data_IF_003158522534
#
_entry.id   IF_003158522534
#
_cell.length_a   1.000
_cell.length_b   1.000
_cell.length_c   1.000
_cell.angle_alpha   90.00
_cell.angle_beta   90.00
_cell.angle_gamma   90.00
#
_symmetry.space_group_name_H-M   'P 1'
#
loop_
_entity.id
_entity.type
_entity.pdbx_description
1 polymer ?
#
# COMPACT_ATOMS: atom_id res chain seq x y z
N UNK A 1 4.03 11.02 13.88
CA UNK A 1 5.18 11.69 13.23
C UNK A 1 6.03 12.67 14.34
N UNK A 2 7.28 13.39 14.81
CA UNK A 2 8.19 14.05 15.12
C UNK A 2 6.96 15.82 14.37
N UNK A 3 7.00 16.74 14.95
CA UNK A 3 6.40 17.86 14.33
C UNK A 3 7.67 18.65 13.40
N UNK A 4 6.84 18.81 12.45
CA UNK A 4 7.91 19.97 11.68
C UNK A 4 8.86 21.11 12.18
N UNK A 5 10.04 21.35 12.32
CA UNK A 5 10.34 22.25 12.62
C UNK A 5 10.95 23.59 12.28
N UNK A 6 11.20 22.96 10.52
CA UNK A 6 11.60 23.91 9.40
C UNK A 6 11.43 23.22 8.27
N UNK A 7 12.18 24.07 7.31
CA UNK A 7 12.66 24.00 5.71
C UNK A 7 13.36 24.57 5.29
N UNK A 8 14.58 23.81 4.72
CA UNK A 8 15.89 24.61 4.32
C UNK A 8 16.37 23.44 3.18
N UNK A 9 16.32 24.50 2.21
CA UNK A 9 17.13 23.86 0.67
C UNK A 9 16.25 22.53 0.36
N UNK A 10 15.29 22.51 0.20
CA UNK A 10 14.41 20.93 -0.33
C UNK A 10 14.16 20.45 0.14
N UNK A 11 14.56 20.50 1.84
CA UNK A 11 14.90 19.32 2.82
C UNK A 11 13.66 19.50 4.03
N UNK A 12 12.94 18.52 4.57
CA UNK A 12 12.08 18.50 5.93
C UNK A 12 13.25 18.61 6.78
N UNK A 13 13.32 19.78 8.22
CA UNK A 13 13.76 19.43 9.11
C UNK A 13 12.88 19.17 10.50
N UNK A 14 13.26 17.92 10.82
CA UNK A 14 12.36 17.51 12.28
C UNK A 14 13.07 16.74 13.40
N UNK A 15 12.60 16.98 14.44
CA UNK A 15 13.35 16.31 15.70
C UNK A 15 13.42 14.52 15.59
N UNK A 16 14.59 14.23 15.59
CA UNK A 16 15.17 13.17 15.41
C UNK A 16 14.52 12.13 16.54
N UNK A 17 13.58 10.95 16.07
CA UNK A 17 13.27 9.90 17.46
C UNK A 17 13.58 8.75 17.31
N UNK A 18 14.89 8.70 18.69
CA UNK A 18 15.39 7.60 18.75
C UNK A 18 14.65 6.06 18.85
N UNK A 19 14.65 4.86 17.84
CA UNK A 19 14.13 3.84 17.54
C UNK A 19 15.10 2.94 17.21
N UNK A 20 14.21 1.71 16.76
CA UNK A 20 14.92 0.84 15.26
C UNK A 20 13.64 0.04 14.71
N UNK A 21 13.72 -0.08 12.96
CA UNK A 21 13.16 -0.24 12.31
C UNK A 21 12.12 -1.39 12.90
N UNK A 22 11.05 -1.33 12.82
CA UNK A 22 10.12 -2.82 12.94
C UNK A 22 10.24 -3.28 11.51
N UNK A 23 10.70 -5.46 11.82
CA UNK A 23 10.45 -6.26 10.88
C UNK A 23 9.44 -6.75 10.84
N UNK A 24 8.89 -7.57 9.50
CA UNK A 24 7.83 -8.38 9.30
C UNK A 24 7.48 -8.84 10.56
N UNK A 25 8.15 -9.72 10.95
CA UNK A 25 8.46 -10.90 11.90
C UNK A 25 7.36 -10.21 13.22
N UNK A 26 7.31 -8.58 13.61
CA UNK A 26 7.15 -8.68 15.10
C UNK A 26 5.59 -7.62 14.50
N UNK A 27 4.86 -8.26 13.67
CA UNK A 27 3.70 -8.19 13.99
C UNK A 27 2.72 -8.57 15.20
N UNK A 28 2.01 -7.61 15.56
CA UNK A 28 1.46 -7.94 17.14
C UNK A 28 -0.38 -6.72 16.96
N UNK A 29 -0.98 -7.25 17.78
CA UNK A 29 -2.13 -6.59 17.99
C UNK A 29 -1.54 -5.13 18.68
N UNK A 30 -1.20 -4.60 19.06
CA UNK A 30 -0.83 -3.34 19.96
C UNK A 30 -0.15 -2.38 18.25
N UNK A 31 0.69 -3.45 17.26
CA UNK A 31 0.87 -2.70 16.30
C UNK A 31 0.43 -2.54 15.27
N UNK A 32 -1.08 -3.50 15.11
CA UNK A 32 -2.18 -3.80 13.67
C UNK A 32 -2.89 -2.32 14.63
N UNK A 33 -3.49 -2.32 15.83
CA UNK A 33 -3.91 -0.97 16.01
C UNK A 33 -3.37 0.22 15.71
N UNK A 34 -1.99 0.43 16.10
CA UNK A 34 -1.07 1.87 15.68
C UNK A 34 -1.71 2.19 14.36
N UNK A 35 -1.42 0.70 12.90
CA UNK A 35 -1.56 1.07 11.69
C UNK A 35 -3.50 1.43 11.59
N UNK A 36 -4.07 0.89 12.44
CA UNK A 36 -5.57 1.00 12.13
C UNK A 36 -5.95 2.66 12.75
N UNK A 37 -5.13 2.99 13.24
CA UNK A 37 -5.48 4.42 14.33
C UNK A 37 -4.68 5.02 13.14
N UNK A 38 -3.47 5.09 12.59
CA UNK A 38 -3.08 5.61 11.84
C UNK A 38 -3.51 6.30 10.25
N UNK A 39 -4.08 5.01 9.92
CA UNK A 39 -5.06 4.81 8.58
C UNK A 39 -6.31 5.70 9.00
N UNK A 40 -6.84 5.53 10.15
CA UNK A 40 -7.88 6.55 10.74
C UNK A 40 -7.80 7.78 10.78
N UNK A 41 -6.92 8.27 11.25
CA UNK A 41 -6.47 10.06 11.27
C UNK A 41 -5.89 10.02 10.34
N UNK A 42 -5.35 10.01 9.22
CA UNK A 42 -5.11 10.09 7.49
C UNK A 42 -6.41 10.26 6.88
N UNK A 43 -7.65 9.46 7.12
CA UNK A 43 -8.89 9.82 6.76
C UNK A 43 -9.83 10.39 7.05
N UNK A 44 -9.24 10.89 8.39
CA UNK A 44 -9.95 12.25 8.62
C UNK A 44 -9.35 13.21 8.71
N UNK A 45 -8.21 13.08 8.35
CA UNK A 45 -6.80 14.46 8.47
C UNK A 45 -7.04 15.42 7.08
N UNK A 46 -6.95 14.56 6.30
CA UNK A 46 -6.08 14.61 4.92
C UNK A 46 -7.15 14.50 3.60
N UNK A 47 -8.93 14.40 3.71
CA UNK A 47 -9.65 14.65 2.26
C UNK A 47 -8.60 15.39 1.44
N UNK A 48 -8.76 14.85 0.20
CA UNK A 48 -8.22 15.48 -1.03
C UNK A 48 -9.49 15.70 -2.21
N UNK A 49 -9.50 16.50 -3.08
CA UNK A 49 -10.44 16.68 -4.05
C UNK A 49 -9.95 15.90 -5.06
N UNK A 50 -8.96 15.42 -5.48
CA UNK A 50 -8.85 14.61 -6.93
C UNK A 50 -8.17 13.56 -6.60
N UNK A 51 -8.79 13.07 -7.45
CA UNK A 51 -7.76 11.31 -7.61
C UNK A 51 -7.81 10.90 -8.73
N UNK A 52 -7.12 9.91 -9.07
CA UNK A 52 -6.68 9.20 -10.56
C UNK A 52 -8.16 8.57 -10.76
N UNK A 53 -8.50 8.92 -12.29
CA UNK A 53 -9.69 8.43 -13.36
C UNK A 53 -9.37 6.23 -12.54
N UNK A 54 -10.83 6.07 -13.25
CA UNK A 54 -10.38 4.63 -12.66
C UNK A 54 -10.14 3.94 -14.13
N UNK A 55 -10.06 4.59 -15.33
CA UNK A 55 -9.44 3.85 -16.46
C UNK A 55 -7.95 3.97 -16.18
N UNK A 56 -7.13 5.15 -15.50
CA UNK A 56 -5.59 5.39 -15.46
C UNK A 56 -5.02 3.98 -14.56
N UNK A 57 -6.52 4.28 -12.93
CA UNK A 57 -5.85 3.22 -12.28
C UNK A 57 -5.73 1.66 -12.90
N UNK A 58 -6.95 1.51 -13.58
CA UNK A 58 -7.64 -0.03 -14.00
C UNK A 58 -6.07 -0.61 -15.18
N UNK A 59 -5.83 0.76 -15.98
CA UNK A 59 -5.03 0.31 -16.95
C UNK A 59 -4.19 0.14 -16.72
N UNK A 60 -3.46 0.87 -15.32
CA UNK A 60 -1.81 0.56 -15.05
C UNK A 60 -1.83 -0.77 -14.64
N UNK A 61 -2.90 -1.40 -13.69
CA UNK A 61 -2.83 -2.21 -13.13
C UNK A 61 -2.68 -3.85 -14.42
N UNK A 62 -3.59 -3.34 -14.81
CA UNK A 62 -3.77 -4.33 -15.87
C UNK A 62 -2.65 -4.67 -16.75
N UNK A 63 -1.73 -3.26 -17.02
CA UNK A 63 -0.50 -2.89 -17.67
C UNK A 63 0.61 -3.76 -17.16
N UNK A 64 0.85 -3.62 -15.73
CA UNK A 64 1.68 -4.00 -15.11
C UNK A 64 1.25 -6.10 -14.59
N UNK A 65 0.26 -5.97 -14.70
CA UNK A 65 -0.13 -7.55 -14.71
C UNK A 65 -0.29 -8.08 -16.22
N UNK A 66 0.42 -7.62 -17.28
CA UNK A 66 0.64 -8.06 -18.45
C UNK A 66 1.63 -8.33 -18.35
N UNK A 67 2.34 -7.06 -18.18
CA UNK A 67 3.90 -7.64 -18.17
C UNK A 67 4.89 -8.28 -17.18
N UNK A 68 4.14 -8.08 -16.12
CA UNK A 68 4.73 -9.26 -15.42
C UNK A 68 4.61 -10.81 -15.21
N UNK A 69 3.14 -10.87 -15.50
CA UNK A 69 2.39 -12.10 -15.55
C UNK A 69 2.77 -12.58 -16.73
N UNK A 70 2.04 -11.83 -17.91
CA UNK A 70 1.63 -12.25 -19.27
C UNK A 70 0.54 -12.31 -19.54
N UNK A 71 -0.31 -11.93 -20.94
CA UNK A 71 -1.54 -11.64 -21.12
C UNK A 71 -2.78 -12.75 -21.02
N UNK A 72 -2.57 -13.91 -20.55
CA UNK A 72 -3.38 -15.30 -19.70
C UNK A 72 -4.11 -14.71 -18.42
N UNK A 73 -3.28 -14.34 -17.69
CA UNK A 73 -3.06 -13.36 -16.32
C UNK A 73 -4.13 -11.57 -16.65
N UNK A 74 -3.31 -11.03 -17.96
CA UNK A 74 -4.26 -9.76 -17.94
C UNK A 74 -5.45 -10.64 -18.07
N UNK A 75 -5.95 -11.54 -18.65
CA UNK A 75 -7.28 -11.79 -18.65
C UNK A 75 -7.90 -12.27 -17.85
N UNK A 76 -7.77 -13.07 -17.23
CA UNK A 76 -8.02 -13.00 -15.63
C UNK A 76 -8.22 -12.12 -15.37
N UNK A 77 -7.79 -11.20 -15.22
CA UNK A 77 -8.31 -9.72 -14.60
C UNK A 77 -8.85 -9.24 -14.95
N UNK A 78 -9.34 -8.97 -15.93
CA UNK A 78 -10.14 -8.57 -17.00
C UNK A 78 -11.61 -8.56 -15.54
N UNK A 79 -12.40 -9.27 -14.86
CA UNK A 79 -13.42 -8.87 -14.24
C UNK A 79 -13.40 -7.55 -12.89
N UNK A 80 -11.70 -7.05 -13.22
CA UNK A 80 -11.60 -5.88 -12.64
C UNK A 80 -12.57 -4.39 -12.98
N UNK A 81 -12.69 -4.60 -14.18
CA UNK A 81 -13.22 -3.38 -14.84
C UNK A 81 -15.05 -3.42 -14.43
N UNK A 82 -15.16 -4.45 -14.06
CA UNK A 82 -16.70 -4.35 -13.23
C UNK A 82 -16.86 -4.16 -11.69
N UNK A 83 -15.65 -3.52 -11.04
CA UNK A 83 -15.30 -2.83 -9.94
C UNK A 83 -14.99 -1.74 -10.05
N UNK A 84 -15.81 -1.00 -11.19
CA UNK A 84 -15.74 0.66 -11.23
C UNK A 84 -16.71 1.55 -10.49
N UNK A 85 -17.77 0.50 -9.81
CA UNK A 85 -18.66 1.48 -9.12
C UNK A 85 -17.79 1.35 -7.54
N UNK A 86 -17.30 0.38 -7.11
CA UNK A 86 -16.75 0.22 -5.89
C UNK A 86 -15.32 1.15 -5.91
N UNK A 87 -14.98 1.49 -7.10
CA UNK A 87 -13.37 2.61 -7.25
C UNK A 87 -14.26 3.89 -7.00
N UNK A 88 -15.49 4.15 -7.73
CA UNK A 88 -16.68 5.45 -7.74
C UNK A 88 -16.67 5.57 -6.23
N UNK A 89 -16.85 4.84 -5.90
CA UNK A 89 -18.15 4.95 -4.12
C UNK A 89 -16.88 5.14 -3.11
N UNK A 90 -15.91 5.84 -3.05
CA UNK A 90 -15.20 6.58 -1.71
C UNK A 90 -14.43 7.55 -2.11
N UNK A 91 -14.58 8.73 -0.91
CA UNK A 91 -13.93 10.24 -0.85
C UNK A 91 -12.48 9.55 -0.80
N UNK A 92 -11.10 9.99 -1.78
CA UNK A 92 -9.98 10.30 -2.01
C UNK A 92 -9.20 10.89 -0.63
N UNK A 93 -8.22 10.62 -0.47
CA UNK A 93 -7.47 10.93 0.64
C UNK A 93 -5.93 11.87 -0.10
N UNK A 94 -5.05 12.16 1.01
CA UNK A 94 -3.71 12.17 0.79
C UNK A 94 -3.09 11.15 1.53
N UNK A 95 -2.96 9.76 0.98
CA UNK A 95 -2.78 8.77 0.94
C UNK A 95 -1.03 8.84 1.87
N UNK A 96 -0.56 7.81 2.69
CA UNK A 96 0.38 7.87 2.82
C UNK A 96 1.43 7.01 2.26
N UNK A 97 1.27 6.22 1.42
CA UNK A 97 1.55 5.24 0.07
C UNK A 97 2.66 4.48 0.32
N UNK A 98 3.47 4.57 1.79
CA UNK A 98 4.95 3.87 2.13
C UNK A 98 3.99 2.84 3.54
N UNK A 99 3.42 2.14 3.79
CA UNK A 99 3.16 1.32 5.03
C UNK A 99 4.08 0.05 4.80
N UNK A 100 5.37 0.19 4.63
CA UNK A 100 6.41 -1.19 4.54
C UNK A 100 6.40 -1.23 6.14
N UNK A 101 7.34 -2.08 6.79
CA UNK A 101 7.30 -3.00 8.07
C UNK A 101 8.96 -1.62 8.36
N UNK A 102 9.53 -1.27 7.82
CA UNK A 102 10.91 -0.57 8.43
C UNK A 102 10.36 1.15 7.84
N UNK A 103 9.35 1.36 8.07
CA UNK A 103 8.66 2.78 8.05
C UNK A 103 7.99 2.77 8.63
N UNK A 104 8.08 1.62 10.16
CA UNK A 104 7.45 2.10 11.66
C UNK A 104 8.88 1.46 12.42
N UNK A 105 9.07 2.70 13.88
CA UNK A 105 10.10 2.50 14.33
C UNK A 105 9.53 2.00 15.73
N UNK A 106 10.18 0.85 16.24
CA UNK A 106 9.72 0.97 18.14
C UNK A 106 10.53 2.12 18.50
N UNK A 107 9.61 2.50 19.68
CA UNK A 107 10.63 3.35 20.51
C UNK A 107 9.80 2.98 21.87
N UNK A 108 10.60 3.46 23.12
CA UNK A 108 10.06 3.52 24.45
C UNK A 108 9.19 3.72 24.75
N UNK A 109 7.91 4.21 24.13
CA UNK A 109 6.84 4.84 24.37
C UNK A 109 5.73 4.16 23.14
N UNK A 110 5.95 3.11 22.35
CA UNK A 110 5.17 2.44 21.61
C UNK A 110 5.68 2.50 19.88
N UNK A 111 5.32 1.90 19.40
CA UNK A 111 5.07 2.26 17.84
C UNK A 111 4.96 4.16 17.52
N UNK A 112 5.91 4.04 15.93
CA UNK A 112 5.82 5.57 15.56
C UNK A 112 6.03 5.32 13.74
N UNK A 113 5.12 5.43 13.24
CA UNK A 113 5.29 5.77 11.57
C UNK A 113 6.65 6.76 10.85
N UNK A 114 7.40 6.68 10.68
CA UNK A 114 8.18 7.32 9.72
C UNK A 114 7.65 7.62 8.17
N UNK A 115 8.31 8.41 7.65
CA UNK A 115 8.29 8.99 6.16
C UNK A 115 6.87 8.86 5.40
N UNK A 116 6.19 9.19 6.00
CA UNK A 116 4.62 10.22 6.07
C UNK A 116 4.12 11.20 5.94
N UNK A 117 5.02 12.19 5.39
CA UNK A 117 4.54 13.57 4.34
C UNK A 117 4.33 13.23 2.99
N UNK A 118 3.56 13.91 2.10
CA UNK A 118 3.97 14.20 0.64
C UNK A 118 3.96 12.99 -0.38
N UNK A 119 3.89 11.97 0.23
CA UNK A 119 4.22 10.87 -0.95
C UNK A 119 2.56 10.51 -2.15
N UNK A 120 1.81 11.69 -1.48
CA UNK A 120 0.50 11.40 -2.17
C UNK A 120 0.65 12.36 -3.82
N UNK A 121 2.11 13.18 -3.64
CA UNK A 121 2.23 14.35 -4.48
C UNK A 121 3.61 13.73 -5.05
N UNK A 122 4.14 12.80 -4.81
CA UNK A 122 4.86 11.90 -5.47
C UNK A 122 4.57 11.50 -6.86
N UNK A 123 5.19 11.37 -7.86
CA UNK A 123 4.92 10.81 -9.02
C UNK A 123 4.86 10.09 -9.61
N UNK A 124 4.96 8.77 -8.09
CA UNK A 124 4.99 7.84 -8.13
C UNK A 124 3.55 7.20 -7.21
N UNK A 125 2.73 6.36 -7.89
CA UNK A 125 1.79 5.22 -7.74
C UNK A 125 1.52 4.80 -6.04
N UNK A 126 -0.01 5.80 -6.11
CA UNK A 126 -0.69 6.19 -6.79
C UNK A 126 -0.83 7.46 -6.06
N UNK A 127 -1.42 8.26 -6.61
CA UNK A 127 -2.03 9.91 -6.10
C UNK A 127 -2.71 9.59 -5.01
N UNK A 128 -3.43 10.76 -4.69
CA UNK A 128 -4.22 10.93 -3.76
C UNK A 128 -5.47 9.69 -4.22
N UNK A 129 -6.17 8.91 -3.00
CA UNK A 129 -6.67 7.30 -3.53
C UNK A 129 -7.53 7.41 -2.35
N UNK A 130 -8.26 6.18 -2.46
CA UNK A 130 -9.00 5.89 -0.94
C UNK A 130 -7.96 5.01 -0.21
N UNK A 131 -8.24 5.28 1.14
CA UNK A 131 -7.26 4.26 2.60
C UNK A 131 -7.23 3.13 2.15
N UNK A 132 -8.02 2.41 1.39
CA UNK A 132 -8.15 0.73 1.23
C UNK A 132 -6.49 0.61 0.31
N UNK A 133 -5.89 1.45 -0.52
CA UNK A 133 -4.43 1.19 -0.96
C UNK A 133 -3.67 1.08 0.69
N UNK A 134 -3.66 1.85 1.11
CA UNK A 134 -2.75 1.97 2.72
C UNK A 134 -3.14 0.48 3.42
N UNK A 135 -4.14 0.40 3.25
CA UNK A 135 -4.51 -0.68 4.63
C UNK A 135 -3.88 -2.28 3.36
N UNK A 136 -4.63 -2.38 2.00
CA UNK A 136 -4.16 -3.49 0.90
C UNK A 136 -2.45 -3.46 1.07
N UNK A 137 -1.84 -2.29 1.25
CA UNK A 137 -0.04 -2.03 0.95
C UNK A 137 -0.14 -2.66 2.62
N UNK A 138 -0.06 -2.14 3.72
CA UNK A 138 0.08 -2.82 5.18
C UNK A 138 -0.22 -4.07 5.11
N UNK A 139 -1.14 -5.13 4.68
CA UNK A 139 -1.52 -6.19 4.72
C UNK A 139 -0.26 -7.10 3.51
N UNK A 140 -0.02 -6.78 2.83
CA UNK A 140 1.09 -7.37 1.95
C UNK A 140 2.23 -7.50 2.99
N UNK A 141 3.24 -6.19 2.81
CA UNK A 141 3.92 -5.85 3.35
C UNK A 141 4.54 -6.42 4.59
N UNK A 142 3.53 -6.62 5.68
CA UNK A 142 3.60 -7.16 6.45
C UNK A 142 3.20 -8.41 6.79
N UNK A 143 2.72 -9.24 5.65
CA UNK A 143 2.70 -10.85 5.53
C UNK A 143 1.28 -11.14 6.04
N UNK A 144 0.43 -10.25 6.56
CA UNK A 144 -1.32 -10.47 7.60
C UNK A 144 -1.64 -11.65 6.87
N UNK A 145 -2.17 -12.97 8.23
CA UNK A 145 -2.38 -13.99 7.81
C UNK A 145 -4.21 -13.54 7.95
N UNK A 146 -4.91 -13.92 7.53
CA UNK A 146 -6.86 -13.52 7.87
C UNK A 146 -7.04 -12.90 8.76
N UNK A 147 -6.59 -13.35 9.88
CA UNK A 147 -7.01 -13.13 11.42
C UNK A 147 -6.44 -11.57 11.62
N UNK A 148 -5.17 -11.41 11.63
CA UNK A 148 -4.96 -10.27 11.42
C UNK A 148 -5.16 -9.08 10.22
N UNK A 149 -5.29 -9.56 9.25
CA UNK A 149 -6.08 -8.15 8.84
C UNK A 149 -7.68 -8.54 8.68
N UNK A 150 -8.06 -9.14 9.40
CA UNK A 150 -9.64 -8.78 10.00
C UNK A 150 -9.95 -7.84 10.90
N UNK A 151 -8.12 -8.47 11.83
CA UNK A 151 -8.39 -7.16 13.23
C UNK A 151 -7.83 -6.20 12.55
N UNK A 152 -7.14 -5.77 11.46
CA UNK A 152 -6.83 -4.53 11.25
C UNK A 152 -8.03 -4.03 10.87
N UNK A 153 -8.75 -4.51 9.76
CA UNK A 153 -9.69 -3.49 8.83
C UNK A 153 -11.06 -3.46 9.94
N UNK A 154 -10.87 -4.33 11.12
CA UNK A 154 -12.20 -4.01 12.20
C UNK A 154 -11.56 -2.96 13.13
N UNK A 155 -10.44 -2.67 13.21
CA UNK A 155 -9.71 -2.00 14.22
C UNK A 155 -9.43 -0.31 13.92
N UNK A 156 -9.73 -0.82 12.16
CA UNK A 156 -9.54 0.45 11.63
C UNK A 156 -11.08 1.55 11.73
N UNK A 157 -11.97 0.50 11.06
CA UNK A 157 -14.20 0.70 11.09
C UNK A 157 -14.02 1.07 12.18
N UNK A 158 -13.92 0.68 13.16
CA UNK A 158 -13.80 1.47 14.86
C UNK A 158 -13.12 2.78 14.94
N UNK A 159 -12.40 3.00 14.96
CA UNK A 159 -11.54 4.43 14.78
C UNK A 159 -12.03 5.16 13.77
N UNK A 160 -12.14 5.09 12.57
CA UNK A 160 -12.45 5.97 11.39
C UNK A 160 -14.05 5.81 11.12
N UNK A 161 -15.03 5.13 11.47
CA UNK A 161 -16.34 5.54 11.09
C UNK A 161 -16.55 4.63 9.80
N UNK A 162 -15.44 4.43 8.75
CA UNK A 162 -15.46 3.95 7.53
C UNK A 162 -15.17 2.58 7.30
N UNK A 163 -16.16 1.56 6.66
CA UNK A 163 -15.84 0.40 6.48
C UNK A 163 -15.52 -0.15 5.53
N UNK A 164 -14.39 -0.63 5.14
CA UNK A 164 -13.71 -1.60 4.02
C UNK A 164 -13.92 -2.68 3.41
N UNK A 165 -15.00 -2.81 3.05
CA UNK A 165 -15.69 -3.87 2.44
C UNK A 165 -14.73 -5.17 1.46
N UNK A 166 -14.44 -6.48 1.36
CA UNK A 166 -14.29 -7.18 0.41
C UNK A 166 -14.21 -6.65 -0.52
N UNK A 167 -14.89 -6.14 -1.45
CA UNK A 167 -14.91 -6.20 -2.62
C UNK A 167 -13.66 -4.65 -2.79
N UNK A 168 -13.79 -3.67 -2.11
CA UNK A 168 -12.93 -2.37 -2.01
C UNK A 168 -11.60 -2.50 -1.23
N UNK A 169 -11.57 -3.89 -0.66
CA UNK A 169 -10.24 -4.16 -0.32
C UNK A 169 -9.52 -5.11 -1.30
N UNK A 170 -10.09 -5.71 -1.79
CA UNK A 170 -9.85 -7.04 -2.91
C UNK A 170 -9.20 -5.94 -4.19
N UNK A 171 -9.69 -5.15 -4.69
CA UNK A 171 -9.57 -4.14 -5.88
C UNK A 171 -8.13 -3.31 -5.51
N UNK A 172 -7.95 -2.83 -4.37
CA UNK A 172 -6.92 -2.46 -3.84
C UNK A 172 -5.58 -3.09 -3.56
N UNK A 173 -6.31 -4.59 -3.32
CA UNK A 173 -4.60 -5.54 -3.29
C UNK A 173 -4.37 -6.17 -4.52
N UNK A 174 -4.94 -6.40 -5.30
CA UNK A 174 -4.50 -6.28 -6.40
C UNK A 174 -4.03 -5.55 -7.38
N UNK A 175 -4.89 -4.07 -7.19
CA UNK A 175 -3.97 -3.14 -7.86
C UNK A 175 -2.17 -2.78 -7.33
N UNK A 176 -2.32 -2.74 -5.82
CA UNK A 176 -1.08 -2.61 -5.29
C UNK A 176 -0.17 -3.94 -5.69
N UNK A 177 -0.70 -4.92 -5.50
CA UNK A 177 0.31 -6.28 -5.85
C UNK A 177 0.99 -5.92 -8.04
N UNK A 178 -0.04 -5.82 -8.22
CA UNK A 178 0.65 -5.25 -9.95
C UNK A 178 1.35 -4.52 -9.89
N UNK A 179 1.03 -3.03 -9.00
CA UNK A 179 1.92 -2.37 -9.26
C UNK A 179 3.35 -2.34 -8.62
N UNK A 180 3.41 -3.38 -7.36
CA UNK A 180 4.16 -3.74 -6.91
C UNK A 180 5.59 -4.80 -7.70
N UNK A 181 4.99 -5.23 -8.56
CA UNK A 181 5.13 -6.26 -9.27
C UNK A 181 5.83 -5.31 -10.55
N UNK A 182 5.43 -4.83 -11.30
CA UNK A 182 5.40 -4.09 -12.09
C UNK A 182 7.70 -2.83 -11.87
N UNK A 183 6.70 -2.46 -10.76
CA UNK A 183 8.25 -1.87 -9.70
C UNK A 183 9.66 -2.37 -9.55
N UNK A 184 9.53 -3.93 -9.00
CA UNK A 184 10.22 -4.54 -8.55
C UNK A 184 10.75 -5.32 -10.22
N UNK A 185 9.68 -5.23 -10.93
CA UNK A 185 10.62 -6.37 -12.02
C UNK A 185 11.52 -5.48 -13.01
N UNK A 186 10.96 -3.71 -12.85
CA UNK A 186 11.63 -2.97 -13.84
C UNK A 186 12.74 -2.61 -12.93
N UNK A 187 12.88 -2.50 -11.23
CA UNK A 187 13.94 -2.27 -10.82
C UNK A 187 15.16 -3.60 -11.17
N UNK A 188 14.54 -5.16 -11.09
CA UNK A 188 15.56 -5.80 -10.92
C UNK A 188 16.20 -6.15 -12.32
N UNK A 189 15.74 -5.30 -13.54
CA UNK A 189 16.37 -5.56 -14.97
C UNK A 189 17.41 -3.89 -14.79
N UNK A 190 17.39 -3.44 -14.36
CA UNK A 190 18.18 -2.04 -14.01
C UNK A 190 18.78 -2.10 -13.38
N UNK A 191 18.99 -2.82 -12.30
CA UNK A 191 20.20 -2.71 -11.18
C UNK A 191 20.56 -4.51 -11.72
N UNK A 192 20.94 -4.91 -12.36
CA UNK A 192 20.99 -6.67 -12.89
C UNK A 192 22.64 -6.70 -12.50
N UNK A 193 23.07 -5.59 -12.92
CA UNK A 193 24.74 -5.71 -12.89
C UNK A 193 25.20 -5.24 -11.25
N UNK A 194 23.87 -5.18 -10.45
CA UNK A 194 24.51 -4.72 -9.19
C UNK A 194 24.01 -5.84 -8.16
N UNK A 195 24.57 -5.78 -6.79
CA UNK A 195 24.29 -6.70 -5.54
C UNK A 195 22.46 -6.54 -5.13
N UNK A 196 22.04 -5.36 -5.78
CA UNK A 196 20.55 -5.35 -5.69
C UNK A 196 19.58 -5.70 -6.46
N UNK A 197 19.96 -5.89 -7.76
CA UNK A 197 19.13 -6.94 -9.00
C UNK A 197 18.55 -8.41 -8.50
N UNK A 198 19.17 -9.16 -7.39
CA UNK A 198 18.98 -10.70 -7.35
C UNK A 198 17.69 -10.33 -6.48
N UNK A 199 18.08 -9.15 -5.06
CA UNK A 199 16.48 -8.88 -4.29
C UNK A 199 15.38 -8.27 -5.02
N UNK A 200 15.29 -7.22 -5.65
CA UNK A 200 14.62 -7.20 -6.76
C UNK A 200 13.94 -7.95 -7.62
N UNK A 201 14.55 -8.97 -7.87
CA UNK A 201 13.65 -10.22 -8.61
C UNK A 201 13.53 -11.18 -7.46
N UNK A 202 13.83 -11.51 -6.43
CA UNK A 202 12.94 -12.18 -5.86
C UNK A 202 11.24 -11.54 -5.14
N UNK A 203 12.04 -10.07 -4.93
CA UNK A 203 10.55 -9.46 -4.78
C UNK A 203 9.33 -9.59 -5.71
N UNK A 204 9.58 -9.34 -6.92
CA UNK A 204 8.81 -9.72 -8.52
C UNK A 204 8.22 -11.22 -8.15
N UNK A 205 9.12 -12.42 -7.70
CA UNK A 205 8.37 -13.65 -7.84
C UNK A 205 7.43 -13.24 -6.31
N UNK A 206 7.67 -12.92 -5.16
CA UNK A 206 6.54 -12.53 -4.06
C UNK A 206 5.86 -12.54 -4.70
N UNK A 207 6.03 -10.95 -5.43
CA UNK A 207 4.49 -10.51 -5.54
C UNK A 207 3.45 -10.82 -6.33
N UNK A 208 4.15 -11.44 -7.72
CA UNK A 208 3.87 -12.34 -8.74
C UNK A 208 3.09 -13.59 -8.24
N UNK A 209 3.67 -14.07 -7.23
CA UNK A 209 2.73 -15.50 -6.76
C UNK A 209 2.01 -15.31 -5.75
N UNK A 210 1.54 -13.88 -5.18
CA UNK A 210 0.56 -13.29 -4.51
C UNK A 210 -0.67 -12.74 -5.16
N UNK A 211 -0.24 -12.58 -6.38
CA UNK A 211 -1.40 -11.74 -7.19
C UNK A 211 -1.80 -12.17 -7.98
N UNK A 212 -1.23 -13.48 -8.46
CA UNK A 212 -1.85 -15.14 -9.05
C UNK A 212 -2.52 -15.55 -8.01
N UNK A 213 -2.48 -15.48 -6.98
CA UNK A 213 -3.76 -15.75 -5.97
C UNK A 213 -5.11 -15.20 -6.00
N UNK A 214 -4.97 -14.02 -6.03
CA UNK A 214 -5.73 -13.08 -5.68
C UNK A 214 -6.59 -12.68 -7.54
N UNK A 215 -5.99 -13.12 -8.54
CA UNK A 215 -6.53 -13.11 -9.57
C UNK A 215 -7.24 -14.82 -9.80
N UNK A 216 -6.72 -15.94 -9.48
CA UNK A 216 -8.14 -17.13 -9.47
C UNK A 216 -8.89 -16.63 -8.77
N UNK A 217 -9.52 -16.37 -7.29
CA UNK A 217 -10.13 -15.98 -6.70
C UNK A 217 -10.79 -15.05 -7.19
N UNK A 218 -10.80 -14.39 -8.53
CA UNK A 218 -11.57 -13.38 -9.04
C UNK A 218 -12.22 -13.65 -10.09
N UNK A 219 -11.86 -14.74 -10.77
CA UNK A 219 -12.21 -15.60 -11.77
C UNK A 219 -13.44 -16.12 -11.76
N UNK A 220 -13.74 -16.68 -10.09
CA UNK A 220 -14.66 -17.49 -9.62
C UNK A 220 -16.01 -16.42 -9.39
#
# INVERSE_FOLDING_TARGET
>A
MPPVSGFTNGFVVQEFVPGRPVTEMELNQLLLDDIARYSAFLKRSFPACERMSFEEFHGMAARNIALGLGEDWANKAAPLERMRGVYEDFEPIELDGRMFPFEWIITPKGYRKTDCLDHHLDQFFPACQDIAWDLAMAAVEFEMNPMELNYMLSSYAAASGDTVGGERFRLHLIAYLAFRLGYSSFAAEELAATPEGPRFRSLAHRYASRLKRELLWLAD
#
